data_IF_482792622526
#
_entry.id   IF_482792622526
#
_cell.length_a   1.000
_cell.length_b   1.000
_cell.length_c   1.000
_cell.angle_alpha   90.00
_cell.angle_beta   90.00
_cell.angle_gamma   90.00
#
_symmetry.space_group_name_H-M   'P 1'
#
loop_
_entity.id
_entity.type
_entity.pdbx_description
1 polymer ?
#
# COMPACT_ATOMS: atom_id res chain seq x y z
N UNK A 1 -25.44 -2.61 -0.29
CA UNK A 1 -24.62 -1.30 -0.04
C UNK A 1 -25.54 -0.49 0.89
N UNK A 2 -24.94 -0.27 2.13
CA UNK A 2 -24.98 0.62 3.01
C UNK A 2 -25.00 2.10 2.34
N UNK A 3 -25.59 3.13 3.22
CA UNK A 3 -25.17 4.27 2.85
C UNK A 3 -24.59 5.54 3.63
N UNK A 4 -24.15 4.33 4.84
CA UNK A 4 -23.46 5.78 6.07
C UNK A 4 -22.35 4.53 6.36
N UNK A 5 -21.30 4.88 6.61
CA UNK A 5 -20.24 3.40 7.73
C UNK A 5 -20.75 3.18 8.52
N UNK A 6 -20.34 2.30 9.26
CA UNK A 6 -20.76 1.25 10.28
C UNK A 6 -20.37 2.46 11.58
N UNK A 7 -20.90 2.63 12.73
CA UNK A 7 -20.68 3.15 13.52
C UNK A 7 -19.57 2.72 14.60
N UNK A 8 -19.56 1.66 14.29
CA UNK A 8 -18.08 0.94 14.80
C UNK A 8 -16.81 1.47 14.38
N UNK A 9 -17.03 1.52 12.96
CA UNK A 9 -15.57 2.19 12.31
C UNK A 9 -15.49 3.31 12.34
N UNK A 10 -16.27 4.21 12.97
CA UNK A 10 -16.34 5.47 12.98
C UNK A 10 -15.84 5.64 14.68
N UNK A 11 -16.24 5.24 15.93
CA UNK A 11 -16.01 5.04 17.11
C UNK A 11 -14.38 4.21 17.02
N UNK A 12 -13.90 3.43 16.06
CA UNK A 12 -12.15 2.66 15.84
C UNK A 12 -11.97 4.31 15.11
N UNK A 13 -11.91 5.12 14.59
CA UNK A 13 -11.21 5.87 13.78
C UNK A 13 -10.64 6.97 14.73
N UNK A 14 -11.98 6.97 15.88
CA UNK A 14 -12.05 8.45 17.02
C UNK A 14 -10.92 8.10 17.76
N UNK A 15 -11.08 6.44 18.32
CA UNK A 15 -10.20 5.70 19.11
C UNK A 15 -8.80 6.45 18.80
N UNK A 16 -8.07 6.06 17.43
CA UNK A 16 -6.60 5.82 17.00
C UNK A 16 -7.01 7.08 16.63
N UNK A 17 -7.47 8.42 17.14
CA UNK A 17 -7.24 9.81 16.52
C UNK A 17 -7.17 10.13 15.07
N UNK A 18 -7.51 9.51 14.11
CA UNK A 18 -7.54 9.55 12.82
C UNK A 18 -8.41 11.37 12.62
N UNK A 19 -7.45 11.70 12.00
CA UNK A 19 -7.81 13.51 11.90
C UNK A 19 -9.47 13.52 11.51
N UNK A 20 -10.27 14.28 12.42
CA UNK A 20 -11.94 14.87 11.95
C UNK A 20 -12.34 14.66 10.79
N UNK A 21 -11.39 15.45 9.75
CA UNK A 21 -11.58 15.88 8.27
C UNK A 21 -11.43 14.30 7.67
N UNK A 22 -10.79 13.16 8.18
CA UNK A 22 -10.81 11.85 7.34
C UNK A 22 -12.01 11.24 8.01
N UNK A 23 -12.98 11.44 9.03
CA UNK A 23 -14.38 10.80 9.24
C UNK A 23 -15.12 11.41 8.72
N UNK A 24 -15.08 12.81 8.57
CA UNK A 24 -15.91 13.86 7.96
C UNK A 24 -16.55 13.87 6.51
N UNK A 25 -15.39 12.80 5.55
CA UNK A 25 -15.06 12.87 4.35
C UNK A 25 -16.10 11.44 3.84
N UNK A 26 -15.50 10.45 4.96
CA UNK A 26 -16.43 9.48 5.09
C UNK A 26 -17.80 9.67 4.77
N UNK A 27 -18.04 10.28 6.52
CA UNK A 27 -19.87 10.29 6.53
C UNK A 27 -20.27 10.91 5.02
N UNK A 28 -19.54 11.57 4.37
CA UNK A 28 -20.14 12.40 3.08
C UNK A 28 -19.93 11.42 2.23
N UNK A 29 -18.99 10.85 1.58
CA UNK A 29 -18.69 10.01 0.75
C UNK A 29 -20.35 9.14 0.62
N UNK A 30 -20.63 9.37 -1.01
CA UNK A 30 -21.99 8.66 -1.62
C UNK A 30 -21.37 6.80 -2.00
N UNK A 31 -21.55 6.16 -1.32
CA UNK A 31 -21.03 4.61 -2.02
C UNK A 31 -21.59 3.93 -3.49
N UNK A 32 -20.68 3.76 -4.33
CA UNK A 32 -21.30 3.39 -5.50
C UNK A 32 -20.39 1.88 -5.54
N UNK A 33 -21.10 1.09 -6.66
CA UNK A 33 -20.31 -0.50 -7.01
C UNK A 33 -18.86 -0.73 -6.91
N UNK A 34 -18.32 -1.32 -6.44
CA UNK A 34 -17.14 -1.26 -5.90
C UNK A 34 -16.21 -0.32 -5.04
N UNK A 35 -17.49 0.55 -4.29
CA UNK A 35 -16.64 1.08 -3.18
C UNK A 35 -18.08 1.53 -2.28
N UNK A 36 -17.83 0.07 -1.75
CA UNK A 36 -19.23 0.29 -0.53
C UNK A 36 -18.72 0.30 0.77
N UNK A 37 -19.56 0.78 1.70
CA UNK A 37 -19.43 0.59 3.12
C UNK A 37 -19.85 -0.92 3.20
N UNK A 38 -19.10 -1.33 4.25
CA UNK A 38 -19.79 -2.64 5.03
C UNK A 38 -20.90 -2.43 5.33
N UNK A 39 -22.03 -3.79 5.57
CA UNK A 39 -23.32 -3.68 5.55
C UNK A 39 -24.44 -3.53 6.79
N UNK A 40 -23.66 -3.71 8.07
CA UNK A 40 -23.63 -3.23 9.57
C UNK A 40 -22.11 -3.23 10.36
N UNK A 41 -22.54 -3.07 11.58
CA UNK A 41 -21.28 -2.86 12.63
C UNK A 41 -20.76 -4.50 12.70
N UNK A 42 -21.28 -5.73 12.23
CA UNK A 42 -21.08 -6.99 12.39
C UNK A 42 -20.06 -7.22 11.31
N UNK A 43 -20.78 -7.06 10.22
CA UNK A 43 -20.11 -7.61 8.72
C UNK A 43 -18.73 -6.47 9.12
N UNK A 44 -18.77 -5.21 9.26
CA UNK A 44 -17.25 -4.45 9.20
C UNK A 44 -16.36 -4.88 10.36
N UNK A 45 -16.92 -5.45 11.68
CA UNK A 45 -15.86 -6.03 12.65
C UNK A 45 -15.70 -7.22 12.59
N UNK A 46 -16.25 -8.72 11.51
CA UNK A 46 -15.54 -9.45 10.86
C UNK A 46 -14.45 -9.43 10.43
N UNK A 47 -14.73 -8.18 9.35
CA UNK A 47 -13.09 -7.88 8.38
C UNK A 47 -11.94 -7.15 9.22
N UNK A 48 -12.62 -6.31 10.35
CA UNK A 48 -11.45 -6.10 11.23
C UNK A 48 -10.61 -6.95 12.10
N UNK A 49 -11.28 -7.89 12.71
CA UNK A 49 -11.00 -9.17 13.02
C UNK A 49 -10.28 -10.15 12.53
N UNK A 50 -10.58 -10.04 11.07
CA UNK A 50 -9.41 -10.51 10.39
C UNK A 50 -7.88 -10.03 9.99
N UNK A 51 -8.28 -8.69 9.61
CA UNK A 51 -6.96 -7.83 9.67
C UNK A 51 -6.05 -8.31 11.04
N UNK A 52 -7.28 -8.02 12.36
CA UNK A 52 -6.38 -7.60 13.62
C UNK A 52 -5.78 -9.35 13.73
N UNK A 53 -6.19 -10.74 13.67
CA UNK A 53 -5.49 -12.07 13.56
C UNK A 53 -4.32 -11.85 12.65
N UNK A 54 -4.43 -11.83 10.86
CA UNK A 54 -3.95 -12.01 10.20
C UNK A 54 -2.79 -11.08 10.09
N UNK A 55 -2.72 -9.53 10.36
CA UNK A 55 -1.84 -8.80 9.57
C UNK A 55 -1.01 -7.44 11.20
N UNK A 56 -1.26 -8.58 12.02
CA UNK A 56 -0.62 -7.83 13.26
C UNK A 56 0.12 -6.43 13.54
N UNK A 57 1.37 -6.47 12.38
CA UNK A 57 2.58 -5.72 12.24
C UNK A 57 2.48 -4.51 11.61
N UNK A 58 0.59 -4.02 11.08
CA UNK A 58 0.35 -3.00 10.33
C UNK A 58 -1.07 -3.05 10.76
N UNK A 59 -1.76 -2.44 12.16
CA UNK A 59 -2.89 -2.51 12.39
C UNK A 59 -3.72 -0.96 11.59
N UNK A 60 -4.58 -1.56 10.86
CA UNK A 60 -5.54 -1.30 10.19
C UNK A 60 -7.16 -1.40 10.54
N UNK A 61 -7.97 -0.44 9.93
CA UNK A 61 -9.08 -0.76 9.78
C UNK A 61 -9.62 -0.70 8.24
N UNK A 62 -10.79 -1.63 7.84
CA UNK A 62 -11.22 -1.34 7.00
C UNK A 62 -12.56 -0.54 6.88
N UNK A 63 -12.28 0.56 5.88
CA UNK A 63 -13.27 1.60 5.27
C UNK A 63 -14.20 1.19 4.58
N UNK A 64 -13.88 0.41 3.12
CA UNK A 64 -14.53 0.40 1.90
C UNK A 64 -14.35 -1.17 1.80
N UNK A 65 -15.77 -1.80 0.80
CA UNK A 65 -15.42 -2.98 -0.12
C UNK A 65 -15.45 -3.11 -1.09
N UNK A 66 -15.46 -4.50 -1.96
CA UNK A 66 -16.23 -4.37 -3.17
C UNK A 66 -17.32 -5.46 -3.78
N UNK A 67 -17.87 -5.81 -2.08
CA UNK A 67 -18.60 -7.22 -2.39
C UNK A 67 -18.22 -8.27 -2.69
N UNK A 68 -16.83 -8.80 -2.91
CA UNK A 68 -15.99 -9.36 -3.26
C UNK A 68 -14.90 -9.99 -2.58
N UNK A 69 -14.52 -9.22 -1.43
CA UNK A 69 -13.85 -9.50 -0.56
C UNK A 69 -12.52 -9.06 -0.57
N UNK A 70 -12.28 -7.74 -1.53
CA UNK A 70 -11.13 -6.65 -1.69
C UNK A 70 -12.14 -5.43 -0.86
N UNK A 71 -10.86 -5.20 0.23
CA UNK A 71 -10.84 -4.25 1.13
C UNK A 71 -10.25 -2.99 1.16
N UNK A 72 -10.55 -1.92 0.99
CA UNK A 72 -10.38 -0.83 1.25
C UNK A 72 -10.04 -0.60 2.77
N UNK A 73 -8.67 -0.44 3.23
CA UNK A 73 -8.16 0.26 4.59
C UNK A 73 -7.21 1.56 4.80
N UNK A 74 -7.64 1.88 5.97
CA UNK A 74 -6.51 2.69 6.59
C UNK A 74 -5.68 2.52 7.80
N UNK A 75 -4.32 3.16 7.77
CA UNK A 75 -3.63 2.59 9.09
C UNK A 75 -3.99 3.45 10.47
N UNK A 76 -4.00 2.59 11.66
CA UNK A 76 -5.03 3.04 12.56
C UNK A 76 -3.47 3.48 13.59
N UNK A 77 -2.04 3.39 13.42
CA UNK A 77 -0.73 3.30 14.20
C UNK A 77 0.12 4.11 13.23
N UNK A 78 0.93 5.31 14.03
CA UNK A 78 2.11 5.46 13.15
C UNK A 78 3.24 4.33 13.13
N UNK A 79 3.98 4.43 11.69
CA UNK A 79 3.99 5.95 11.09
C UNK A 79 3.39 6.19 9.86
N UNK A 80 2.44 5.32 9.35
CA UNK A 80 1.57 5.45 8.41
C UNK A 80 0.06 5.79 8.59
N UNK A 81 -0.14 5.99 9.78
CA UNK A 81 -1.49 6.72 10.87
C UNK A 81 -2.20 7.15 9.70
N UNK A 82 -3.31 7.05 9.16
CA UNK A 82 -4.45 7.83 8.49
C UNK A 82 -4.21 7.73 7.00
N UNK A 83 -3.10 7.05 6.50
CA UNK A 83 -2.88 6.41 4.72
C UNK A 83 -3.49 5.14 4.92
N UNK A 84 -3.95 4.92 3.33
CA UNK A 84 -5.02 4.37 2.65
C UNK A 84 -4.06 3.28 2.11
N UNK A 85 -4.77 2.23 1.80
CA UNK A 85 -4.19 1.11 1.43
C UNK A 85 -5.28 0.18 0.65
N UNK A 86 -4.82 -0.69 -0.13
CA UNK A 86 -5.72 -1.56 -0.95
C UNK A 86 -5.17 -2.93 -0.83
N UNK A 87 -6.43 -3.81 -0.15
CA UNK A 87 -6.26 -5.21 -0.12
C UNK A 87 -6.94 -6.07 -0.53
N UNK A 88 -6.15 -6.91 -1.93
CA UNK A 88 -6.74 -7.84 -2.68
C UNK A 88 -6.19 -9.27 -2.01
N UNK A 89 -7.40 -10.37 -2.23
CA UNK A 89 -7.77 -11.10 -1.18
C UNK A 89 -6.71 -12.11 -1.88
N UNK A 90 -6.46 -12.55 -3.16
CA UNK A 90 -6.14 -13.32 -4.04
C UNK A 90 -4.35 -12.91 -3.75
N UNK A 91 -4.42 -11.82 -3.75
CA UNK A 91 -2.73 -11.49 -3.88
C UNK A 91 -2.39 -10.50 -2.69
N UNK A 92 -2.53 -10.61 -1.76
CA UNK A 92 -2.53 -9.74 -0.48
C UNK A 92 -1.19 -9.04 0.19
N UNK A 93 -1.39 -7.56 0.17
CA UNK A 93 -0.19 -7.03 0.64
C UNK A 93 -1.35 -5.53 1.27
N UNK A 94 0.03 -4.93 2.29
CA UNK A 94 -0.60 -3.84 3.21
C UNK A 94 0.04 -2.67 2.47
N UNK A 95 0.31 -2.66 1.58
CA UNK A 95 1.36 -1.18 0.63
C UNK A 95 0.35 0.29 1.11
N UNK A 96 0.93 1.31 1.15
CA UNK A 96 0.47 2.74 1.01
C UNK A 96 0.14 2.60 -0.38
N UNK A 97 -1.09 3.40 -0.61
CA UNK A 97 -1.65 3.28 -1.89
C UNK A 97 -2.02 4.96 -2.32
N UNK A 98 -2.45 5.66 -0.79
CA UNK A 98 -2.89 7.30 -0.72
C UNK A 98 -2.43 7.33 0.65
N UNK A 99 -2.25 8.82 0.65
CA UNK A 99 -1.65 9.89 2.02
C UNK A 99 -3.05 9.94 3.10
N UNK A 100 -3.92 9.84 2.68
CA UNK A 100 -5.07 10.43 3.20
C UNK A 100 -6.45 9.79 2.91
N UNK A 101 -7.37 9.37 3.88
CA UNK A 101 -8.96 9.33 3.35
C UNK A 101 -9.05 10.18 2.43
N UNK A 102 -9.47 11.45 2.52
CA UNK A 102 -10.02 12.32 1.27
C UNK A 102 -9.05 12.39 -0.04
N UNK A 103 -7.62 12.28 0.20
CA UNK A 103 -6.78 11.88 -1.26
C UNK A 103 -7.45 10.95 -1.81
N UNK A 104 -8.02 9.28 -1.11
CA UNK A 104 -8.77 8.44 -1.75
C UNK A 104 -9.95 8.48 -2.45
N UNK A 105 -10.72 9.32 -1.37
CA UNK A 105 -12.07 9.47 -2.27
C UNK A 105 -12.14 9.94 -3.10
N UNK A 106 -10.95 11.36 -3.28
CA UNK A 106 -10.91 12.31 -4.16
C UNK A 106 -10.71 11.51 -5.33
N UNK A 107 -9.81 10.03 -5.30
CA UNK A 107 -9.30 9.72 -6.82
C UNK A 107 -10.70 8.70 -6.82
N UNK A 108 -11.40 8.33 -6.33
CA UNK A 108 -13.05 7.54 -6.77
C UNK A 108 -13.86 8.51 -7.43
N UNK A 109 -14.05 9.72 -7.27
CA UNK A 109 -14.51 10.99 -7.55
C UNK A 109 -13.99 11.41 -9.29
N UNK A 110 -12.62 11.08 -8.78
CA UNK A 110 -11.74 11.82 -10.87
C UNK A 110 -12.08 10.80 -11.39
N UNK A 111 -12.45 8.94 -11.26
CA UNK A 111 -12.70 7.83 -12.08
C UNK A 111 -14.13 7.68 -11.77
N UNK A 112 -15.13 8.18 -11.83
CA UNK A 112 -16.31 7.96 -11.70
C UNK A 112 -16.32 6.25 -12.63
N UNK A 113 -15.90 6.16 -13.74
CA UNK A 113 -16.03 4.53 -14.86
C UNK A 113 -15.03 3.67 -13.78
N UNK A 114 -14.26 3.56 -13.35
CA UNK A 114 -13.54 2.84 -12.62
C UNK A 114 -14.88 1.64 -11.25
N UNK A 115 -14.46 0.68 -12.28
CA UNK A 115 -15.99 -0.33 -11.09
C UNK A 115 -15.33 -0.40 -9.96
N UNK A 116 -14.09 -0.64 -9.81
CA UNK A 116 -13.90 -1.58 -8.54
C UNK A 116 -11.85 -1.10 -7.58
N UNK A 117 -11.27 -1.44 -7.04
CA UNK A 117 -9.98 -1.07 -6.76
C UNK A 117 -9.07 -1.63 -7.11
N UNK A 118 -9.23 -2.56 -8.32
CA UNK A 118 -8.03 -3.02 -9.32
C UNK A 118 -8.00 -1.99 -10.56
N UNK A 119 -9.58 -1.77 -11.29
CA UNK A 119 -9.64 -0.57 -12.23
C UNK A 119 -8.94 0.80 -11.75
N UNK A 120 -8.93 1.11 -10.64
CA UNK A 120 -8.79 2.45 -9.67
C UNK A 120 -6.96 2.19 -10.03
N UNK A 121 -6.28 1.52 -9.80
CA UNK A 121 -4.76 1.51 -9.06
C UNK A 121 -4.45 0.84 -10.68
N UNK A 122 -4.79 0.24 -10.99
CA UNK A 122 -4.18 -0.80 -12.16
C UNK A 122 -3.97 0.37 -13.67
N UNK A 123 -5.41 0.35 -14.32
CA UNK A 123 -6.28 0.87 -15.31
C UNK A 123 -5.93 3.01 -15.51
N UNK A 124 -6.50 3.44 -13.87
CA UNK A 124 -6.21 4.28 -13.93
C UNK A 124 -5.42 5.16 -13.64
N UNK A 125 -4.34 4.44 -12.62
CA UNK A 125 -2.90 4.53 -11.78
C UNK A 125 -3.35 5.83 -10.84
N UNK A 126 -4.39 5.66 -10.06
CA UNK A 126 -4.88 7.03 -9.28
C UNK A 126 -4.07 7.22 -8.16
N UNK A 127 -3.42 6.34 -7.93
CA UNK A 127 -2.56 6.08 -6.66
C UNK A 127 -1.06 6.99 -6.55
N UNK A 128 -1.38 7.47 -4.96
CA UNK A 128 0.12 8.37 -4.86
C UNK A 128 1.19 7.51 -4.40
N UNK A 129 1.21 6.50 -3.80
CA UNK A 129 2.20 5.18 -3.76
C UNK A 129 2.30 4.40 -4.75
N UNK A 130 3.21 3.91 -5.33
CA UNK A 130 4.64 4.59 -5.39
C UNK A 130 4.77 5.75 -5.83
N UNK A 131 5.72 6.87 -5.74
CA UNK A 131 4.96 7.82 -6.86
C UNK A 131 6.72 8.71 -6.55
N UNK A 132 6.94 9.06 -8.07
CA UNK A 132 8.86 9.36 -8.13
C UNK A 132 8.72 10.51 -7.34
N UNK A 133 7.53 11.20 -7.17
CA UNK A 133 8.09 12.62 -6.22
C UNK A 133 6.39 12.86 -4.93
N UNK A 134 6.61 11.89 -4.05
CA UNK A 134 5.46 11.28 -3.46
C UNK A 134 4.67 12.78 -2.41
N UNK A 135 3.70 12.67 -2.46
CA UNK A 135 2.95 14.34 -2.12
C UNK A 135 3.06 14.05 -0.41
N UNK A 136 4.16 13.65 0.22
CA UNK A 136 4.36 13.92 1.54
C UNK A 136 5.84 14.72 2.43
N UNK A 137 5.31 15.37 3.02
CA UNK A 137 6.87 16.10 3.59
C UNK A 137 8.05 15.46 3.61
N UNK A 138 8.57 15.43 3.31
CA UNK A 138 10.50 14.74 3.00
C UNK A 138 10.92 14.28 4.32
N UNK A 139 11.03 15.30 5.33
CA UNK A 139 11.43 14.46 6.58
C UNK A 139 10.38 13.66 7.24
N UNK A 140 9.18 14.15 7.55
CA UNK A 140 7.98 13.32 7.77
C UNK A 140 8.08 11.83 7.10
N UNK A 141 8.27 11.62 5.72
CA UNK A 141 8.33 10.46 4.79
C UNK A 141 9.50 9.86 5.01
N UNK A 142 10.38 10.05 5.46
CA UNK A 142 11.89 9.78 5.34
C UNK A 142 11.77 9.51 7.22
N UNK A 143 11.50 10.12 8.17
CA UNK A 143 11.44 9.29 9.66
C UNK A 143 10.25 7.91 9.71
N UNK A 144 8.82 8.35 8.22
CA UNK A 144 8.57 6.86 8.58
C UNK A 144 9.12 5.44 7.76
N UNK A 145 10.21 6.11 6.89
CA UNK A 145 10.50 4.65 6.17
C UNK A 145 11.46 4.15 6.98
N UNK A 146 12.35 5.51 7.88
CA UNK A 146 13.21 4.52 8.93
C UNK A 146 12.45 3.75 9.67
N UNK A 147 11.54 4.24 10.36
CA UNK A 147 11.06 3.17 11.23
C UNK A 147 10.82 2.10 10.65
N UNK A 148 9.54 2.04 10.16
CA UNK A 148 9.35 0.65 9.20
C UNK A 148 10.75 -0.09 8.78
N UNK A 149 11.93 0.40 8.34
CA UNK A 149 12.45 -0.21 8.19
C UNK A 149 13.28 -0.69 9.48
N UNK A 150 13.98 0.25 10.28
CA UNK A 150 14.36 -0.70 11.63
C UNK A 150 13.14 -1.41 12.30
N UNK A 151 12.13 -1.75 12.47
CA UNK A 151 11.06 -2.56 12.76
C UNK A 151 11.31 -4.13 11.69
N UNK A 152 11.15 -3.81 10.35
CA UNK A 152 11.50 -4.97 9.49
C UNK A 152 12.76 -5.65 9.84
N UNK A 153 14.00 -4.85 9.71
CA UNK A 153 15.36 -5.63 9.86
C UNK A 153 15.72 -6.16 11.51
N UNK A 154 14.70 -5.54 12.38
CA UNK A 154 14.61 -5.63 14.05
C UNK A 154 13.97 -7.09 14.20
N UNK A 155 13.13 -7.29 13.26
CA UNK A 155 12.21 -8.75 13.24
C UNK A 155 12.52 -10.09 12.47
N UNK A 156 12.35 -11.13 13.47
CA UNK A 156 12.95 -12.38 13.25
C UNK A 156 11.61 -13.43 12.61
N UNK A 157 9.97 -12.70 12.29
CA UNK A 157 9.33 -13.15 11.66
C UNK A 157 9.35 -12.39 10.24
N UNK A 158 9.55 -13.75 9.27
CA UNK A 158 9.53 -13.49 7.76
C UNK A 158 8.78 -12.29 7.13
N UNK A 159 7.38 -12.97 7.69
CA UNK A 159 6.03 -12.36 7.10
C UNK A 159 5.77 -10.95 7.60
N UNK A 160 6.41 -10.41 8.98
CA UNK A 160 6.41 -9.50 9.76
C UNK A 160 7.16 -8.66 8.78
N UNK A 161 8.61 -8.77 8.58
CA UNK A 161 9.93 -8.35 7.75
C UNK A 161 9.67 -7.99 6.53
N UNK A 162 8.47 -8.93 6.10
CA UNK A 162 8.48 -8.86 4.47
C UNK A 162 7.19 -7.56 4.69
N UNK A 163 6.44 -7.66 5.01
CA UNK A 163 5.22 -7.08 5.38
C UNK A 163 5.75 -5.28 5.43
N UNK A 164 6.46 -5.29 6.28
CA UNK A 164 7.10 -4.12 6.65
C UNK A 164 7.87 -3.38 5.39
N UNK A 165 8.75 -4.27 4.86
CA UNK A 165 9.66 -3.85 3.96
C UNK A 165 8.89 -3.01 2.47
N UNK A 166 7.29 -4.11 2.54
CA UNK A 166 6.34 -3.58 0.91
C UNK A 166 5.93 -2.54 1.66
N UNK A 167 5.41 -1.83 2.94
CA UNK A 167 4.87 -0.64 3.20
C UNK A 167 6.07 0.48 3.11
N UNK A 168 6.91 0.65 3.29
CA UNK A 168 8.16 1.48 3.29
C UNK A 168 8.86 1.45 1.80
N UNK A 169 8.93 0.39 1.55
CA UNK A 169 9.40 0.24 -0.10
C UNK A 169 8.68 1.37 -0.91
N UNK A 170 7.31 1.84 -1.03
CA UNK A 170 6.15 1.95 -1.52
C UNK A 170 6.19 3.58 -1.10
N UNK A 171 6.86 4.23 -0.38
CA UNK A 171 7.14 5.71 0.18
C UNK A 171 8.54 6.02 -0.59
N UNK A 172 8.88 5.27 -1.12
CA UNK A 172 10.61 5.79 -1.74
C UNK A 172 10.50 6.58 -2.67
N UNK A 173 11.16 7.82 -2.55
CA UNK A 173 11.03 8.89 -3.98
C UNK A 173 12.28 8.66 -4.41
N UNK A 174 12.15 8.96 -6.29
CA UNK A 174 12.87 8.48 -7.17
C UNK A 174 14.69 9.02 -6.46
N UNK A 175 15.13 10.16 -6.29
CA UNK A 175 16.21 10.34 -6.14
C UNK A 175 16.62 9.86 -4.71
N UNK A 176 15.61 9.08 -4.11
CA UNK A 176 16.09 8.25 -3.43
C UNK A 176 16.22 7.02 -3.13
N UNK A 177 16.50 6.39 -4.75
CA UNK A 177 16.67 5.31 -4.85
C UNK A 177 18.08 4.22 -4.64
N UNK A 178 18.81 5.12 -4.79
CA UNK A 178 20.15 5.19 -4.85
C UNK A 178 20.42 4.47 -3.39
N UNK A 179 20.21 5.28 -2.54
CA UNK A 179 20.19 5.47 -0.81
C UNK A 179 19.92 4.26 -0.55
N UNK A 180 18.13 3.87 -0.69
CA UNK A 180 17.32 3.08 0.16
C UNK A 180 16.87 1.98 -0.51
N UNK A 181 16.82 1.52 -1.93
CA UNK A 181 15.94 0.55 -2.52
C UNK A 181 17.14 -0.49 -3.28
N UNK A 182 17.80 0.33 -3.63
CA UNK A 182 19.49 -0.69 -4.51
C UNK A 182 19.79 -1.61 -3.58
N UNK A 183 20.09 -1.53 -2.38
CA UNK A 183 20.85 -2.40 -1.26
C UNK A 183 19.69 -3.84 -1.05
N UNK A 184 18.54 -3.46 -1.44
CA UNK A 184 17.60 -4.47 -1.10
C UNK A 184 18.28 -5.77 -3.14
N UNK A 185 18.03 -4.94 -3.69
CA UNK A 185 18.57 -5.94 -4.55
C UNK A 185 19.20 -7.36 -4.81
N UNK A 186 19.77 -7.32 -3.62
CA UNK A 186 20.55 -8.34 -3.04
C UNK A 186 20.04 -8.90 -1.82
N UNK A 187 18.81 -8.40 -1.19
CA UNK A 187 18.55 -9.57 -0.26
C UNK A 187 18.27 -10.68 -0.50
N UNK A 188 18.35 -11.48 1.04
CA UNK A 188 18.42 -12.66 0.97
C UNK A 188 16.65 -13.34 0.57
N UNK A 189 15.56 -12.16 1.41
CA UNK A 189 14.92 -12.83 1.10
C UNK A 189 14.09 -12.50 -0.19
N UNK A 190 13.61 -13.41 -0.92
CA UNK A 190 13.25 -13.64 -2.61
C UNK A 190 12.05 -12.53 -2.60
N UNK A 191 11.02 -12.51 -2.30
CA UNK A 191 10.07 -11.70 -1.74
C UNK A 191 10.22 -9.91 -1.99
N UNK A 192 11.26 -9.93 -0.75
CA UNK A 192 11.88 -8.46 -0.42
C UNK A 192 12.94 -8.17 -2.07
N UNK A 193 13.54 -8.84 -2.49
CA UNK A 193 14.35 -8.87 -3.58
C UNK A 193 13.40 -8.39 -5.08
N UNK A 194 12.60 -9.28 -5.11
CA UNK A 194 11.69 -8.98 -6.22
C UNK A 194 10.81 -7.69 -5.78
N UNK A 195 10.21 -6.91 -5.16
CA UNK A 195 9.12 -6.46 -4.74
C UNK A 195 10.31 -5.40 -4.79
N UNK A 196 11.62 -5.03 -4.54
CA UNK A 196 12.83 -4.07 -5.06
C UNK A 196 13.09 -3.66 -6.35
N UNK A 197 13.40 -4.72 -7.32
CA UNK A 197 13.09 -5.03 -8.41
C UNK A 197 12.52 -4.04 -9.17
N UNK A 198 11.04 -4.83 -8.66
CA UNK A 198 9.61 -4.00 -9.51
C UNK A 198 9.84 -2.28 -9.25
N UNK A 199 9.72 -2.01 -8.26
CA UNK A 199 9.84 -0.66 -7.38
C UNK A 199 10.69 0.20 -8.32
N UNK A 200 11.88 -0.34 -8.40
CA UNK A 200 12.97 0.19 -9.77
C UNK A 200 12.26 0.53 -11.16
N UNK A 201 11.61 -0.79 -11.27
CA UNK A 201 10.50 -0.73 -12.43
C UNK A 201 9.75 0.31 -12.83
N UNK A 202 8.63 0.32 -11.78
CA UNK A 202 7.52 1.55 -11.28
C UNK A 202 8.15 3.46 -11.10
N UNK A 203 9.18 3.19 -10.78
CA UNK A 203 10.04 4.58 -10.74
C UNK A 203 10.83 5.09 -12.10
N UNK A 204 10.80 3.99 -12.78
CA UNK A 204 11.88 4.33 -14.11
C UNK A 204 12.81 4.59 -13.82
N UNK A 205 13.63 3.87 -12.89
CA UNK A 205 15.48 4.17 -12.68
C UNK A 205 15.78 3.71 -13.66
N UNK A 206 16.65 4.44 -14.41
CA UNK A 206 17.36 3.44 -15.43
C UNK A 206 18.58 3.49 -15.16
N UNK A 207 19.62 4.11 -14.06
CA UNK A 207 20.08 4.11 -13.80
C UNK A 207 20.79 2.88 -13.04
N UNK A 208 19.76 1.79 -12.26
CA UNK A 208 19.74 0.20 -12.47
C UNK A 208 20.29 -0.41 -13.29
N UNK A 209 19.80 -0.24 -14.88
CA UNK A 209 19.51 -0.83 -15.70
C UNK A 209 20.61 -1.96 -15.77
N UNK A 210 22.11 -1.71 -15.50
CA UNK A 210 23.04 -2.46 -15.99
C UNK A 210 23.25 -3.36 -14.49
N UNK A 211 22.30 -3.77 -13.62
CA UNK A 211 22.49 -4.29 -12.37
C UNK A 211 21.33 -5.36 -12.46
N UNK A 212 20.23 -4.51 -13.23
CA UNK A 212 18.82 -5.34 -13.86
C UNK A 212 19.15 -6.50 -14.29
N UNK A 213 20.12 -6.10 -15.35
CA UNK A 213 20.91 -7.25 -16.35
C UNK A 213 21.47 -8.48 -15.90
N UNK A 214 22.43 -8.13 -14.88
CA UNK A 214 23.03 -9.25 -14.23
C UNK A 214 21.98 -9.53 -13.21
N UNK A 215 21.03 -9.46 -12.55
CA UNK A 215 20.21 -9.89 -11.62
C UNK A 215 19.48 -10.81 -12.64
N UNK A 216 19.08 -10.69 -14.04
CA UNK A 216 18.51 -12.01 -15.00
C UNK A 216 19.05 -12.84 -14.43
N UNK A 217 20.45 -13.53 -14.04
CA UNK A 217 20.97 -14.70 -14.00
C UNK A 217 21.85 -15.04 -12.52
N UNK A 218 21.69 -13.52 -11.21
CA UNK A 218 21.97 -13.56 -10.51
C UNK A 218 21.20 -13.69 -9.13
N UNK A 219 19.71 -13.27 -9.53
CA UNK A 219 18.80 -12.89 -7.91
C UNK A 219 18.63 -14.11 -7.82
N UNK A 220 17.70 -14.05 -6.73
CA UNK A 220 16.65 -15.40 -6.53
C UNK A 220 15.80 -15.42 -7.36
N UNK A 221 14.92 -16.51 -7.36
CA UNK A 221 14.41 -17.01 -8.68
C UNK A 221 13.10 -16.29 -9.03
N UNK A 222 12.18 -15.61 -7.91
CA UNK A 222 11.50 -14.11 -8.56
C UNK A 222 12.28 -13.03 -9.16
N UNK A 223 13.11 -12.92 -8.44
CA UNK A 223 14.37 -11.50 -8.63
C UNK A 223 14.82 -11.82 -10.23
N UNK A 224 15.25 -12.59 -10.55
CA UNK A 224 15.61 -13.08 -12.07
C UNK A 224 14.43 -12.79 -12.42
N UNK A 225 13.05 -13.22 -12.54
CA UNK A 225 11.88 -13.20 -13.12
C UNK A 225 10.83 -11.41 -13.26
N UNK A 226 11.51 -11.00 -12.20
CA UNK A 226 10.94 -9.63 -12.11
C UNK A 226 12.39 -8.40 -12.86
N UNK A 227 13.35 -8.79 -12.44
CA UNK A 227 14.47 -8.26 -13.74
C UNK A 227 14.01 -8.09 -15.37
N UNK A 228 13.82 -9.32 -15.63
CA UNK A 228 12.79 -9.38 -16.97
C UNK A 228 12.01 -8.53 -17.21
N UNK A 229 10.95 -9.05 -16.01
CA UNK A 229 9.71 -7.88 -16.27
C UNK A 229 10.55 -6.33 -16.60
N UNK A 230 11.24 -5.86 -15.70
CA UNK A 230 11.41 -4.77 -16.10
C UNK A 230 12.37 -4.24 -16.90
N UNK A 231 13.51 -4.61 -17.50
CA UNK A 231 13.96 -4.72 -18.69
C UNK A 231 13.14 -4.67 -19.78
N UNK A 232 12.05 -5.39 -19.71
CA UNK A 232 10.92 -5.71 -20.93
C UNK A 232 10.25 -4.49 -20.91
N UNK A 233 9.51 -4.10 -19.96
CA UNK A 233 9.07 -2.96 -19.77
C UNK A 233 9.61 -1.21 -20.59
N UNK A 234 11.24 -1.57 -19.93
CA UNK A 234 11.88 -0.26 -20.58
C UNK A 234 12.54 -0.38 -21.90
N UNK A 235 12.23 -1.59 -22.84
CA UNK A 235 12.40 -1.73 -23.98
C UNK A 235 14.34 -2.19 -24.29
N UNK A 236 13.80 -3.36 -24.15
CA UNK A 236 15.54 -4.11 -24.80
C UNK A 236 16.71 -3.30 -25.29
#
# INVERSE_FOLDING_TARGET
MSQYPPATLISCLQQHQIPAGHITALQHFTPKDGFCFHHDDTDWQNSKDYFDECWQALPVAPILQDEESNEWFVYLTGPLLGMVGHFQHDDPDLVPSFATIPDFLAAISAYPEAQDGYELLHDKCAYQFPNPIPPLDAAARQAAMQQLRQAAEESDDDEIRQCLHFAWFNLIAKDEIAQWLLPYLDDEDMYVQERAIELIGKHNYQAARDKLHELQTTALPNGQTAAQRVLKMWGS
#
